data_IF_018871983760
#
_entry.id   IF_018871983760
#
_cell.length_a   1.000
_cell.length_b   1.000
_cell.length_c   1.000
_cell.angle_alpha   90.00
_cell.angle_beta   90.00
_cell.angle_gamma   90.00
#
_symmetry.space_group_name_H-M   'P 1'
#
loop_
_entity.id
_entity.type
_entity.pdbx_description
1 polymer ?
#
# COMPACT_ATOMS: atom_id res chain seq x y z
N UNK A 1 0.77 8.23 0.26
CA UNK A 1 0.51 8.62 2.20
C UNK A 1 1.94 8.35 2.22
N UNK A 2 2.60 8.81 2.88
CA UNK A 2 3.86 9.14 4.03
C UNK A 2 4.21 8.01 4.06
N UNK A 3 3.72 6.78 4.42
CA UNK A 3 4.45 5.68 5.07
C UNK A 3 4.62 4.97 3.92
N UNK A 4 3.50 4.80 2.93
CA UNK A 4 3.49 4.24 1.03
C UNK A 4 5.08 4.38 0.87
N UNK A 5 4.93 6.02 0.75
CA UNK A 5 5.91 6.56 -0.10
C UNK A 5 7.49 5.91 0.75
N UNK A 6 7.38 6.21 1.74
CA UNK A 6 8.66 5.48 2.57
C UNK A 6 9.16 4.44 1.96
N UNK A 7 8.75 3.44 2.57
CA UNK A 7 8.65 1.60 1.87
C UNK A 7 8.53 1.68 1.03
N UNK A 8 7.80 2.68 -0.44
CA UNK A 8 8.17 2.19 -1.65
C UNK A 8 9.42 2.62 -2.33
N UNK A 9 10.27 3.85 -1.74
CA UNK A 9 11.28 4.37 -1.63
C UNK A 9 12.86 3.26 -1.59
N UNK A 10 12.34 3.18 0.18
CA UNK A 10 13.47 2.30 0.71
C UNK A 10 13.44 0.84 -0.70
N UNK A 11 11.74 0.16 -1.22
CA UNK A 11 12.19 -0.78 -1.49
C UNK A 11 12.58 -0.69 -3.39
N UNK A 12 12.83 0.68 -3.91
CA UNK A 12 13.03 0.61 -5.33
C UNK A 12 14.67 1.39 -4.64
N UNK A 13 14.98 1.85 -3.77
CA UNK A 13 16.61 1.74 -3.75
C UNK A 13 17.51 0.46 -3.65
N UNK A 14 16.82 -0.40 -3.50
CA UNK A 14 17.66 -1.70 -3.86
C UNK A 14 17.85 -2.34 -2.44
N UNK A 15 17.44 -1.68 -1.61
CA UNK A 15 18.19 -2.15 -0.22
C UNK A 15 17.62 -3.63 0.26
N UNK A 16 17.06 -4.15 -0.53
CA UNK A 16 16.08 -5.17 0.54
C UNK A 16 16.48 -6.40 -0.71
N UNK A 17 17.22 -6.01 -2.00
CA UNK A 17 17.24 -6.46 -3.17
C UNK A 17 16.35 -6.41 -3.98
N UNK A 18 15.86 -7.70 -5.03
CA UNK A 18 15.02 -7.60 -5.99
C UNK A 18 13.74 -8.12 -5.28
N UNK A 19 12.45 -6.98 -5.24
CA UNK A 19 11.23 -7.48 -4.68
C UNK A 19 10.92 -8.58 -5.33
N UNK A 20 10.26 -9.48 -4.44
CA UNK A 20 9.84 -10.88 -4.89
C UNK A 20 8.20 -11.19 -4.30
N UNK A 21 7.60 -10.48 -3.75
CA UNK A 21 6.15 -10.35 -2.89
C UNK A 21 6.01 -9.22 -2.28
N UNK A 22 4.56 -8.96 -2.13
CA UNK A 22 3.90 -7.87 -1.56
C UNK A 22 3.20 -8.37 -0.67
N UNK A 23 2.68 -8.76 0.64
CA UNK A 23 1.45 -8.59 1.15
C UNK A 23 0.83 -7.58 1.37
N UNK A 24 -0.19 -6.66 1.05
CA UNK A 24 -1.26 -6.11 1.66
C UNK A 24 -2.55 -6.36 2.33
N UNK A 25 -2.53 -5.89 4.05
CA UNK A 25 -3.58 -5.77 4.64
C UNK A 25 -3.77 -4.61 4.74
N UNK A 26 -3.87 -4.37 4.61
CA UNK A 26 -4.61 -2.34 4.91
C UNK A 26 -5.48 -2.06 4.18
N UNK A 27 -5.61 -2.11 3.35
CA UNK A 27 -6.54 -1.37 2.36
C UNK A 27 -7.56 -2.42 1.29
N UNK A 28 -8.71 -1.88 0.89
CA UNK A 28 -9.69 -2.70 0.08
C UNK A 28 -9.01 -3.52 -1.52
N UNK A 29 -9.34 -3.98 -2.18
CA UNK A 29 -9.77 -4.23 -3.43
C UNK A 29 -8.72 -3.73 -4.44
N UNK A 30 -8.78 -2.56 -4.95
CA UNK A 30 -7.76 -2.17 -6.10
C UNK A 30 -6.94 -1.16 -5.49
N UNK A 31 -7.44 -1.03 -4.49
CA UNK A 31 -6.08 0.15 -3.74
C UNK A 31 -5.05 -0.83 -2.85
N UNK A 32 -5.32 -2.00 -2.80
CA UNK A 32 -4.28 -2.71 -2.21
C UNK A 32 -3.59 -3.46 -3.57
N UNK A 33 -4.42 -3.92 -4.75
CA UNK A 33 -3.58 -4.12 -6.22
C UNK A 33 -2.54 -2.98 -6.16
N UNK A 34 -2.98 -1.93 -6.09
CA UNK A 34 -2.10 -0.86 -6.38
C UNK A 34 -0.97 -0.60 -5.81
N UNK A 35 -0.94 -0.89 -4.85
CA UNK A 35 0.36 -0.91 -3.70
C UNK A 35 1.34 -2.36 -4.01
N UNK A 36 0.51 -3.13 -4.22
CA UNK A 36 1.45 -4.47 -4.81
C UNK A 36 1.96 -4.14 -6.00
N UNK A 37 1.45 -3.62 -6.77
CA UNK A 37 2.22 -3.65 -8.44
C UNK A 37 3.27 -2.47 -8.47
N UNK A 38 2.51 -1.61 -7.11
CA UNK A 38 3.93 -0.06 -6.78
C UNK A 38 5.36 -0.94 -6.61
N UNK A 39 4.80 -1.90 -4.91
CA UNK A 39 5.78 -2.62 -4.34
C UNK A 39 6.76 -3.15 -5.38
N UNK A 40 6.35 -4.09 -6.15
CA UNK A 40 6.69 -5.19 -7.00
C UNK A 40 7.60 -5.09 -8.57
N UNK A 41 6.48 -3.75 -8.73
CA UNK A 41 7.18 -2.88 -10.14
C UNK A 41 6.54 -3.54 -11.48
N UNK A 42 5.11 -4.16 -11.09
CA UNK A 42 4.33 -4.87 -11.92
C UNK A 42 3.68 -3.88 -12.80
N UNK A 43 3.55 -4.53 -13.89
CA UNK A 43 2.91 -3.50 -15.50
C UNK A 43 1.61 -3.73 -15.50
N UNK A 44 1.57 -4.53 -16.80
CA UNK A 44 -0.04 -4.72 -17.11
C UNK A 44 0.27 -6.27 -17.79
N UNK A 45 0.92 -7.13 -17.41
CA UNK A 45 1.18 -8.50 -17.47
C UNK A 45 -0.19 -9.05 -17.45
N UNK A 46 -0.30 -10.06 -18.00
CA UNK A 46 -1.51 -10.86 -17.18
C UNK A 46 -1.24 -11.76 -15.44
N UNK A 47 -2.30 -11.45 -15.22
CA UNK A 47 -2.00 -11.81 -13.90
C UNK A 47 -3.29 -12.90 -13.76
N UNK A 48 -2.54 -14.04 -12.38
CA UNK A 48 -3.54 -15.36 -11.91
C UNK A 48 -3.52 -14.93 -10.88
N UNK A 49 -5.35 -14.69 -10.49
CA UNK A 49 -5.73 -14.45 -8.76
C UNK A 49 -5.95 -16.42 -8.43
N UNK A 50 -5.93 -16.52 -6.90
CA UNK A 50 -6.61 -17.08 -6.41
C UNK A 50 -7.52 -16.16 -5.61
N UNK A 51 -8.39 -16.93 -4.56
CA UNK A 51 -9.36 -16.19 -3.83
C UNK A 51 -10.24 -16.91 -2.86
N UNK A 52 -10.31 -16.46 -1.91
CA UNK A 52 -11.45 -17.20 -1.05
C UNK A 52 -11.79 -16.06 -0.18
N UNK A 53 -13.56 -15.93 0.28
CA UNK A 53 -13.52 -15.26 1.62
C UNK A 53 -14.42 -16.25 2.62
N UNK A 54 -13.96 -16.30 3.80
CA UNK A 54 -15.19 -16.32 4.86
C UNK A 54 -15.64 -15.67 5.83
N UNK A 55 -16.53 -15.94 6.32
CA UNK A 55 -17.44 -14.73 7.33
C UNK A 55 -17.19 -15.17 8.58
N UNK A 56 -16.70 -14.52 10.04
CA UNK A 56 -16.71 -14.92 10.97
C UNK A 56 -16.94 -13.88 12.14
N UNK A 57 -17.15 -14.01 13.33
CA UNK A 57 -17.84 -12.74 14.50
C UNK A 57 -16.75 -12.05 14.67
N UNK A 58 -16.74 -10.73 14.74
CA UNK A 58 -15.74 -9.69 15.06
C UNK A 58 -16.89 -8.56 15.48
N UNK A 59 -16.42 -7.93 16.34
CA UNK A 59 -16.49 -6.85 17.43
C UNK A 59 -15.95 -5.70 16.27
N UNK A 60 -17.14 -4.80 15.96
CA UNK A 60 -16.82 -3.34 14.99
C UNK A 60 -16.91 -2.24 15.94
N UNK A 61 -16.26 -1.54 16.61
CA UNK A 61 -16.55 -0.23 18.19
C UNK A 61 -16.75 0.99 16.99
N UNK A 62 -15.42 0.56 16.02
CA UNK A 62 -15.32 2.42 15.38
C UNK A 62 -16.02 2.29 13.96
N UNK A 63 -16.49 3.25 13.49
CA UNK A 63 -16.59 3.63 12.02
C UNK A 63 -15.50 4.70 11.84
N UNK A 64 -15.43 5.72 10.84
CA UNK A 64 -14.86 6.98 10.18
C UNK A 64 -14.49 7.35 11.07
N UNK A 65 -15.53 7.99 11.88
CA UNK A 65 -15.67 9.34 12.34
C UNK A 65 -16.28 9.27 14.12
N UNK A 66 -16.54 7.82 14.39
CA UNK A 66 -17.12 7.58 15.69
C UNK A 66 -17.05 6.23 15.96
N UNK A 67 -17.18 6.04 17.28
CA UNK A 67 -17.75 4.93 18.48
C UNK A 67 -19.23 4.33 18.01
N UNK A 68 -19.24 2.85 17.73
CA UNK A 68 -20.37 2.83 17.52
C UNK A 68 -21.50 2.20 18.26
N UNK A 69 -20.53 2.47 19.64
CA UNK A 69 -21.46 2.23 20.88
C UNK A 69 -21.91 0.49 21.22
N UNK A 70 -21.56 -0.46 20.07
CA UNK A 70 -21.62 -1.65 19.45
C UNK A 70 -20.77 -2.55 20.14
N UNK A 71 -20.61 -3.47 21.14
CA UNK A 71 -19.71 -4.10 21.54
C UNK A 71 -19.77 -5.74 21.47
N UNK A 72 -21.49 -6.08 20.96
CA UNK A 72 -21.27 -7.36 20.31
C UNK A 72 -20.88 -7.51 19.24
N UNK A 73 -20.40 -9.35 18.77
CA UNK A 73 -19.96 -9.58 17.63
C UNK A 73 -20.64 -9.35 16.53
N UNK A 74 -20.26 -9.32 15.45
CA UNK A 74 -21.07 -9.60 14.23
C UNK A 74 -20.38 -10.02 12.82
N UNK A 75 -21.01 -10.74 12.32
CA UNK A 75 -20.44 -11.43 10.30
C UNK A 75 -19.62 -10.24 10.34
N UNK A 76 -18.39 -10.53 10.10
CA UNK A 76 -17.89 -10.14 9.32
C UNK A 76 -16.95 -10.84 8.57
N UNK A 77 -16.81 -10.18 7.33
CA UNK A 77 -16.42 -10.70 5.88
C UNK A 77 -14.80 -10.59 5.44
N UNK A 78 -14.17 -11.77 5.28
CA UNK A 78 -12.23 -11.81 5.16
C UNK A 78 -12.40 -12.18 4.02
N UNK A 79 -11.40 -11.36 2.99
CA UNK A 79 -11.23 -12.28 1.54
C UNK A 79 -9.38 -12.23 1.81
N UNK A 80 -8.65 -13.36 1.36
CA UNK A 80 -7.57 -13.84 1.29
C UNK A 80 -7.72 -14.44 -0.44
N UNK A 81 -6.00 -13.44 -0.92
CA UNK A 81 -6.23 -13.94 -2.01
C UNK A 81 -4.38 -13.65 -2.43
N UNK A 82 -4.25 -14.84 -3.34
CA UNK A 82 -2.94 -14.84 -3.71
C UNK A 82 -3.18 -13.86 -5.62
N UNK A 83 -2.03 -13.68 -5.70
CA UNK A 83 -1.75 -13.16 -6.70
C UNK A 83 -0.59 -12.76 -7.64
N UNK A 84 -0.25 -13.87 -8.44
CA UNK A 84 0.50 -14.14 -9.57
C UNK A 84 0.56 -12.98 -10.67
N UNK A 85 1.64 -12.45 -10.20
CA UNK A 85 1.44 -10.75 -11.40
C UNK A 85 3.05 -11.36 -12.53
N UNK A 86 3.66 -12.34 -12.43
CA UNK A 86 5.01 -13.23 -13.15
C UNK A 86 6.08 -12.71 -12.56
N UNK A 87 5.98 -11.48 -12.27
CA UNK A 87 7.56 -11.22 -12.03
C UNK A 87 7.64 -11.03 -10.24
N UNK A 88 6.58 -11.65 -9.29
CA UNK A 88 6.28 -11.52 -8.10
C UNK A 88 4.81 -11.94 -7.60
N UNK A 89 4.80 -12.34 -6.57
CA UNK A 89 3.44 -12.65 -5.90
C UNK A 89 2.91 -11.34 -5.02
N UNK A 90 1.49 -10.95 -5.22
CA UNK A 90 0.73 -10.35 -4.21
C UNK A 90 -0.02 -11.15 -3.30
N UNK A 91 -0.09 -11.14 -1.90
CA UNK A 91 -0.34 -11.28 -1.17
C UNK A 91 -1.99 -10.54 -0.59
N UNK A 92 -3.14 -10.82 -0.55
CA UNK A 92 -4.34 -9.65 0.19
C UNK A 92 -4.98 -10.81 0.71
N UNK A 93 -4.96 -9.67 2.21
CA UNK A 93 -5.54 -10.47 3.32
C UNK A 93 -6.55 -8.98 3.86
N UNK A 94 -7.71 -8.83 3.66
CA UNK A 94 -8.60 -7.82 4.27
C UNK A 94 -10.01 -8.62 5.15
N UNK A 95 -10.06 -7.86 6.16
CA UNK A 95 -11.45 -7.87 6.67
C UNK A 95 -12.71 -6.54 6.48
N UNK A 96 -13.23 -6.56 6.65
CA UNK A 96 -14.79 -5.30 6.04
C UNK A 96 -14.05 -4.92 7.26
N UNK A 97 -14.28 -3.06 6.81
CA UNK A 97 -13.93 -2.17 7.20
C UNK A 97 -12.70 -2.13 8.53
N UNK A 98 -11.65 -2.87 8.05
CA UNK A 98 -10.44 -3.34 8.96
C UNK A 98 -9.45 -1.76 8.86
N UNK A 99 -9.86 -0.90 7.82
CA UNK A 99 -9.31 0.46 7.91
C UNK A 99 -9.34 1.52 9.46
N UNK A 100 -10.93 0.86 10.05
CA UNK A 100 -11.70 1.71 10.99
C UNK A 100 -11.62 0.92 12.39
N UNK A 101 -11.20 -0.95 12.03
CA UNK A 101 -11.35 -1.75 13.33
C UNK A 101 -10.32 -2.04 13.80
N UNK A 102 -9.64 -1.19 14.33
CA UNK A 102 -8.79 -1.52 15.60
C UNK A 102 -8.23 -2.79 16.18
N UNK A 103 -9.08 -3.87 15.87
CA UNK A 103 -9.23 -4.88 16.67
C UNK A 103 -8.77 -5.83 15.23
N UNK A 104 -7.84 -5.34 14.07
CA UNK A 104 -7.50 -5.82 12.99
C UNK A 104 -6.18 -5.62 12.72
N UNK A 105 -5.05 -5.58 12.80
CA UNK A 105 -3.81 -4.80 12.50
C UNK A 105 -3.88 -4.68 10.94
N UNK A 106 -3.18 -3.35 10.63
CA UNK A 106 -2.67 -3.42 9.15
C UNK A 106 -1.61 -3.91 8.96
N UNK A 107 -1.56 -4.30 8.08
CA UNK A 107 0.43 -5.30 7.78
C UNK A 107 0.66 -4.76 6.00
N UNK A 108 1.57 -4.47 5.95
CA UNK A 108 2.52 -4.45 4.57
C UNK A 108 4.16 -4.77 5.09
N UNK A 109 3.82 -6.41 4.35
CA UNK A 109 5.16 -6.92 4.36
C UNK A 109 6.05 -6.74 2.73
N UNK A 110 6.88 -6.15 2.60
CA UNK A 110 7.60 -5.86 1.14
C UNK A 110 8.83 -7.17 1.16
N UNK A 111 9.03 -7.97 0.63
CA UNK A 111 9.81 -8.99 0.56
C UNK A 111 10.50 -8.78 -0.42
N UNK A 112 12.11 -9.11 -0.56
CA UNK A 112 13.68 -8.38 -1.44
C UNK A 112 14.40 -10.32 -1.42
N UNK A 113 15.24 -10.51 -2.35
CA UNK A 113 16.09 -10.98 -2.27
C UNK A 113 17.06 -11.35 -1.04
N UNK A 114 17.31 -9.64 -0.36
CA UNK A 114 18.45 -9.34 0.37
C UNK A 114 17.77 -8.58 1.71
N UNK A 115 16.15 -9.17 1.51
CA UNK A 115 16.14 -8.43 3.07
C UNK A 115 14.32 -8.23 2.97
N UNK A 116 13.63 -7.79 4.20
CA UNK A 116 12.21 -7.12 4.01
C UNK A 116 11.80 -6.36 5.07
N UNK A 117 10.71 -5.91 4.13
CA UNK A 117 10.10 -4.07 4.87
C UNK A 117 8.95 -4.75 5.47
N UNK A 118 8.95 -4.68 7.03
CA UNK A 118 7.30 -5.63 7.53
C UNK A 118 6.73 -4.09 8.51
N UNK A 119 6.12 -3.59 8.15
CA UNK A 119 5.43 -2.26 8.67
C UNK A 119 6.25 -1.10 9.00
N UNK A 120 6.71 -1.04 9.98
CA UNK A 120 7.84 0.16 9.81
C UNK A 120 8.75 -0.65 10.66
N UNK A 121 9.44 -1.62 10.17
CA UNK A 121 10.74 -2.15 10.08
C UNK A 121 11.75 -2.65 8.63
N UNK A 122 12.43 -3.06 8.73
CA UNK A 122 13.11 -3.51 7.81
C UNK A 122 14.68 -4.08 8.30
N UNK A 123 14.65 -5.49 7.22
CA UNK A 123 15.91 -6.24 8.10
C UNK A 123 16.38 -6.47 6.78
N UNK A 124 17.56 -6.54 6.83
CA UNK A 124 18.82 -6.33 5.56
C UNK A 124 19.85 -7.27 6.06
N UNK A 125 20.29 -7.86 4.46
CA UNK A 125 21.79 -8.64 4.56
C UNK A 125 22.38 -6.99 4.19
N UNK A 126 23.89 -6.80 4.64
CA UNK A 126 24.50 -5.68 4.39
C UNK A 126 26.04 -6.34 4.28
N UNK A 127 26.38 -7.32 4.12
CA UNK A 127 27.30 -7.83 3.98
C UNK A 127 27.85 -9.47 4.42
N UNK A 128 28.39 -9.90 3.96
CA UNK A 128 28.97 -11.15 4.77
C UNK A 128 28.94 -11.84 5.82
N UNK A 129 27.62 -12.51 6.58
CA UNK A 129 27.83 -12.34 7.84
C UNK A 129 26.95 -11.67 9.06
N UNK A 130 26.50 -10.70 8.26
CA UNK A 130 25.70 -9.37 8.38
C UNK A 130 24.34 -9.14 8.07
N UNK A 131 23.35 -9.34 9.03
CA UNK A 131 21.87 -8.99 8.62
C UNK A 131 21.68 -7.87 9.68
N UNK A 132 21.00 -6.70 9.60
CA UNK A 132 21.03 -5.26 10.38
C UNK A 132 19.36 -5.33 9.90
N UNK A 133 18.86 -4.99 11.67
CA UNK A 133 17.60 -4.49 11.35
C UNK A 133 17.42 -3.11 12.24
N UNK A 134 16.32 -2.49 11.32
CA UNK A 134 16.33 -1.05 11.60
C UNK A 134 14.61 -0.54 11.15
N UNK A 135 14.35 0.41 12.55
CA UNK A 135 12.71 1.04 12.35
C UNK A 135 12.80 2.06 11.22
N UNK A 136 11.87 1.69 10.62
CA UNK A 136 11.52 3.55 9.89
C UNK A 136 10.81 4.51 10.70
N UNK A 137 11.71 5.13 11.03
CA UNK A 137 11.30 6.17 11.85
C UNK A 137 10.38 7.55 11.49
N UNK A 138 9.23 7.62 12.06
CA UNK A 138 8.55 8.81 11.73
C UNK A 138 8.54 10.15 12.53
N UNK A 139 9.52 11.36 12.36
CA UNK A 139 9.26 12.29 13.10
C UNK A 139 8.26 13.32 12.90
N UNK A 140 7.64 13.72 13.90
CA UNK A 140 6.37 14.30 13.92
C UNK A 140 6.74 15.70 14.84
N UNK A 141 5.89 16.94 14.60
CA UNK A 141 6.16 18.06 15.28
C UNK A 141 4.90 18.73 14.94
N UNK A 142 4.84 19.96 16.19
CA UNK A 142 3.34 20.40 16.28
C UNK A 142 3.81 21.67 15.50
N UNK A 143 3.18 22.55 16.64
CA UNK A 143 2.62 24.02 16.53
C UNK A 143 4.45 24.62 16.82
N UNK A 144 4.73 25.59 15.67
CA UNK A 144 6.03 26.47 15.29
C UNK A 144 7.10 25.71 15.55
N UNK A 145 7.25 24.01 15.18
CA UNK A 145 7.98 23.17 14.95
C UNK A 145 8.28 22.50 16.53
N UNK A 146 7.39 22.68 17.69
CA UNK A 146 7.09 22.01 18.82
C UNK A 146 7.07 20.66 18.57
N UNK A 147 7.61 19.84 19.60
CA UNK A 147 7.73 17.83 19.49
C UNK A 147 6.63 17.68 19.32
N UNK A 148 5.73 18.53 20.70
CA UNK A 148 4.13 17.80 20.54
C UNK A 148 3.55 17.89 19.55
N UNK A 149 3.12 17.17 18.61
CA UNK A 149 1.88 17.12 17.40
C UNK A 149 1.77 15.95 16.51
N UNK A 150 1.18 15.84 15.78
CA UNK A 150 1.06 14.73 14.60
C UNK A 150 1.53 15.08 12.87
N UNK A 151 2.21 16.78 13.23
CA UNK A 151 2.54 16.90 11.53
C UNK A 151 3.52 15.97 11.43
N UNK A 152 3.27 15.15 10.45
CA UNK A 152 4.95 14.24 10.17
C UNK A 152 6.05 15.34 9.34
N UNK A 153 6.74 15.38 9.59
CA UNK A 153 8.15 16.30 8.95
C UNK A 153 8.97 15.29 8.16
N UNK A 154 9.49 13.70 8.15
CA UNK A 154 9.85 13.09 7.72
C UNK A 154 9.95 11.49 7.86
N UNK A 155 10.00 10.97 7.23
CA UNK A 155 10.09 9.08 7.57
C UNK A 155 11.55 8.83 7.22
N UNK A 156 12.47 8.50 7.76
CA UNK A 156 14.07 7.79 7.99
C UNK A 156 14.22 6.41 7.96
N UNK A 157 15.23 6.06 7.49
CA UNK A 157 15.55 4.63 7.71
C UNK A 157 17.26 5.15 8.35
N UNK A 158 17.58 4.99 9.64
CA UNK A 158 19.29 5.87 10.40
C UNK A 158 19.08 7.23 9.97
N UNK A 159 20.27 7.49 9.50
CA UNK A 159 20.42 8.92 8.26
C UNK A 159 20.09 9.19 7.16
N UNK A 160 19.17 7.92 6.94
CA UNK A 160 18.63 8.30 4.82
C UNK A 160 17.08 8.68 5.44
N UNK A 161 16.85 9.92 5.01
CA UNK A 161 15.47 10.00 4.27
C UNK A 161 14.89 9.93 3.53
N UNK A 162 13.52 8.53 3.49
CA UNK A 162 12.97 8.09 2.47
C UNK A 162 11.74 8.97 2.02
N UNK A 163 10.90 9.85 2.56
CA UNK A 163 9.65 11.04 2.91
C UNK A 163 9.93 11.87 3.90
N UNK A 164 10.13 12.94 3.00
CA UNK A 164 10.08 14.04 3.48
C UNK A 164 8.23 15.16 3.20
N UNK A 165 7.81 15.99 4.31
CA UNK A 165 6.58 16.48 3.99
C UNK A 165 6.88 17.31 3.01
N UNK A 166 6.85 17.76 2.24
CA UNK A 166 6.92 18.85 1.26
C UNK A 166 5.96 20.52 1.88
N UNK A 167 4.42 20.00 2.72
CA UNK A 167 3.69 20.94 3.18
C UNK A 167 3.86 21.00 4.70
N UNK A 168 5.20 21.01 5.17
CA UNK A 168 4.80 21.45 6.85
C UNK A 168 5.12 22.39 7.38
N UNK A 169 4.48 22.77 8.05
CA UNK A 169 3.37 23.95 8.96
C UNK A 169 1.95 24.29 8.50
N UNK A 170 1.64 23.23 7.52
CA UNK A 170 0.15 23.18 7.33
C UNK A 170 -0.68 22.57 7.86
N UNK A 171 0.06 21.76 9.00
CA UNK A 171 -0.86 20.76 10.05
C UNK A 171 -1.76 19.73 9.34
N UNK A 172 -1.23 19.21 8.31
CA UNK A 172 -2.21 18.00 7.40
C UNK A 172 -1.66 16.95 7.68
N UNK A 173 -2.71 15.86 8.54
CA UNK A 173 -2.38 14.34 8.34
C UNK A 173 -2.01 13.68 6.90
N UNK A 174 -1.87 12.53 7.41
CA UNK A 174 -1.36 11.63 6.25
C UNK A 174 -1.83 11.98 4.84
N UNK A 175 -3.65 11.53 5.34
CA UNK A 175 -4.19 11.75 3.74
C UNK A 175 -3.95 12.83 3.24
N UNK A 176 -4.54 14.30 4.19
CA UNK A 176 -4.51 15.23 3.69
C UNK A 176 -2.58 16.03 2.87
N UNK A 177 -1.80 15.58 3.52
CA UNK A 177 -0.62 15.35 2.54
C UNK A 177 -0.46 14.55 1.18
N UNK A 178 -0.77 13.52 1.09
CA UNK A 178 -1.65 12.58 0.15
C UNK A 178 -2.25 13.51 -1.06
N UNK A 179 -3.50 13.67 -0.59
CA UNK A 179 -4.06 14.71 -1.10
C UNK A 179 -3.73 15.98 -2.14
N UNK A 180 -3.00 16.61 -1.31
CA UNK A 180 -2.47 17.62 -1.69
C UNK A 180 -1.60 17.47 -2.22
N UNK A 181 -0.58 16.65 -2.30
CA UNK A 181 0.45 16.00 -3.14
C UNK A 181 -0.29 15.65 -4.42
N UNK A 182 -1.47 14.80 -4.71
CA UNK A 182 -1.94 14.66 -5.98
C UNK A 182 -2.46 15.42 -6.50
N UNK A 183 -2.72 16.42 -6.10
CA UNK A 183 -3.73 17.94 -6.30
C UNK A 183 -2.48 18.69 -6.50
N UNK A 184 -1.44 18.84 -6.20
CA UNK A 184 -0.44 19.54 -6.83
C UNK A 184 0.26 19.08 -8.33
N UNK A 185 0.10 18.04 -8.29
CA UNK A 185 0.72 17.06 -9.97
C UNK A 185 -0.56 17.10 -10.57
N UNK A 186 -1.40 17.12 -9.88
CA UNK A 186 -2.50 17.15 -10.89
C UNK A 186 -2.67 18.61 -11.98
N UNK A 187 -2.39 19.57 -11.48
CA UNK A 187 -2.27 20.92 -11.20
C UNK A 187 -0.94 20.98 -12.53
N UNK A 188 -0.29 20.95 -11.98
CA UNK A 188 1.15 20.94 -12.80
C UNK A 188 1.19 19.73 -14.50
N UNK A 189 0.07 18.26 -14.06
CA UNK A 189 -0.29 18.29 -15.32
C UNK A 189 -0.79 18.97 -16.21
N UNK A 190 -2.45 19.49 -15.53
CA UNK A 190 -2.97 19.63 -16.79
C UNK A 190 -2.47 21.16 -16.94
N UNK A 191 -1.71 22.10 -16.30
CA UNK A 191 -0.57 22.81 -16.84
C UNK A 191 0.29 22.38 -17.84
N UNK A 192 0.70 21.28 -18.53
CA UNK A 192 1.51 20.76 -19.62
C UNK A 192 2.93 20.48 -18.65
N UNK A 193 3.11 20.45 -17.67
CA UNK A 193 4.22 20.64 -17.02
C UNK A 193 3.98 18.80 -15.97
N UNK A 194 5.23 17.81 -16.74
CA UNK A 194 4.74 17.00 -15.94
C UNK A 194 3.98 15.87 -16.49
N UNK A 195 3.98 14.65 -16.03
CA UNK A 195 3.11 13.27 -16.35
C UNK A 195 1.18 13.30 -15.38
N UNK A 196 0.80 12.61 -15.95
CA UNK A 196 -0.06 12.25 -15.18
C UNK A 196 0.19 11.90 -14.14
N UNK A 197 -0.12 12.03 -12.70
CA UNK A 197 0.21 11.44 -11.25
C UNK A 197 -0.55 10.34 -11.08
N UNK A 198 -1.34 10.03 -11.79
CA UNK A 198 -2.02 8.66 -12.21
C UNK A 198 -2.57 7.76 -13.41
N UNK A 199 -1.66 7.73 -14.13
CA UNK A 199 -2.41 7.48 -15.78
C UNK A 199 -3.90 6.91 -15.34
N UNK A 200 -4.64 6.73 -16.20
CA UNK A 200 -5.73 6.26 -16.35
C UNK A 200 -6.10 4.54 -16.43
N UNK A 201 -4.81 4.43 -17.48
CA UNK A 201 -4.22 2.89 -17.30
C UNK A 201 -4.29 2.32 -16.21
N UNK A 202 -3.55 2.62 -15.39
CA UNK A 202 -2.50 2.15 -14.07
C UNK A 202 -4.35 2.01 -13.00
N UNK A 203 -5.07 2.72 -13.61
CA UNK A 203 -6.35 2.42 -12.42
C UNK A 203 -6.94 2.02 -13.15
N UNK A 204 -7.42 1.47 -13.74
CA UNK A 204 -8.08 0.39 -15.33
C UNK A 204 -7.26 -1.09 -14.90
N UNK A 205 -5.73 -1.22 -15.24
CA UNK A 205 -5.37 -2.56 -13.98
C UNK A 205 -5.58 -2.63 -13.21
N UNK A 206 -5.53 -2.03 -12.22
CA UNK A 206 -5.55 -2.10 -10.87
C UNK A 206 -7.01 -2.69 -10.41
N UNK A 207 -8.19 -1.75 -11.03
CA UNK A 207 -9.58 -2.25 -10.99
C UNK A 207 -9.72 -3.83 -11.90
N UNK A 208 -9.40 -4.14 -12.97
CA UNK A 208 -9.22 -5.49 -13.33
C UNK A 208 -8.82 -6.57 -12.79
N UNK A 209 -7.70 -6.63 -11.86
CA UNK A 209 -6.92 -7.32 -11.30
C UNK A 209 -7.95 -7.61 -10.19
N UNK A 210 -8.46 -6.45 -9.48
CA UNK A 210 -9.26 -6.33 -8.11
C UNK A 210 -10.63 -7.04 -8.68
N UNK A 211 -11.18 -6.91 -10.06
CA UNK A 211 -12.52 -7.86 -10.29
C UNK A 211 -11.89 -9.13 -10.33
N UNK A 212 -10.70 -9.60 -10.70
CA UNK A 212 -10.68 -10.73 -10.58
C UNK A 212 -10.66 -11.73 -9.33
N UNK A 213 -9.78 -10.69 -8.43
CA UNK A 213 -10.49 -11.34 -7.39
C UNK A 213 -12.01 -11.42 -6.86
N UNK A 214 -12.71 -10.77 -6.90
CA UNK A 214 -14.11 -10.79 -6.93
C UNK A 214 -14.58 -12.39 -7.45
N UNK A 215 -14.29 -12.13 -8.99
CA UNK A 215 -14.31 -13.34 -9.76
C UNK A 215 -14.16 -14.81 -8.91
N UNK A 216 -12.98 -14.69 -8.92
CA UNK A 216 -12.23 -15.74 -8.27
C UNK A 216 -12.89 -16.84 -6.90
N UNK A 217 -13.61 -14.84 -6.22
CA UNK A 217 -14.56 -16.10 -4.52
C UNK A 217 -15.68 -16.22 -5.41
N UNK A 218 -16.31 -15.61 -6.22
CA UNK A 218 -17.60 -16.17 -6.99
C UNK A 218 -17.65 -17.81 -7.18
N UNK A 219 -16.56 -17.78 -8.49
CA UNK A 219 -16.31 -18.92 -8.90
C UNK A 219 -15.99 -20.42 -8.07
N UNK A 220 -14.89 -20.12 -7.31
CA UNK A 220 -14.48 -20.96 -6.24
C UNK A 220 -12.96 -21.61 -7.09
N UNK A 221 -12.90 -20.87 -8.37
CA UNK A 221 -11.12 -21.08 -8.69
C UNK A 221 -10.76 -19.97 -9.44
N UNK A 222 -9.28 -20.25 -9.65
CA UNK A 222 -8.64 -19.61 -9.96
C UNK A 222 -8.70 -18.30 -11.44
N UNK A 223 -8.32 -17.31 -11.17
CA UNK A 223 -9.02 -16.11 -12.71
C UNK A 223 -7.68 -15.84 -13.28
N UNK A 224 -7.30 -15.58 -14.84
CA UNK A 224 -6.57 -15.14 -15.55
C UNK A 224 -6.71 -13.93 -16.33
N UNK A 225 -5.92 -12.50 -15.81
CA UNK A 225 -6.50 -11.63 -16.53
C UNK A 225 -6.21 -11.51 -17.83
N UNK A 226 -6.85 -10.59 -19.13
CA UNK A 226 -6.25 -10.70 -20.15
C UNK A 226 -5.50 -9.38 -20.02
N UNK A 227 -4.38 -9.25 -21.86
CA UNK A 227 -3.66 -7.95 -21.33
C UNK A 227 -4.67 -6.92 -22.57
N UNK A 228 -4.77 -5.67 -21.53
CA UNK A 228 -5.82 -5.12 -22.22
C UNK A 228 -5.41 -4.19 -23.11
N UNK A 229 -6.20 -3.35 -23.77
CA UNK A 229 -5.74 -2.27 -24.62
C UNK A 229 -5.09 -1.25 -24.52
N UNK A 230 -5.39 -0.79 -22.81
CA UNK A 230 -4.08 0.23 -21.88
C UNK A 230 -3.10 -0.07 -22.10
N UNK A 231 -2.58 -1.85 -22.21
CA UNK A 231 -1.50 -2.20 -21.99
C UNK A 231 -0.28 -1.18 -22.83
N UNK A 232 -0.70 -1.03 -24.29
CA UNK A 232 -0.12 -0.82 -25.46
C UNK A 232 -0.18 0.97 -25.53
N UNK A 233 -0.78 1.81 -24.30
CA UNK A 233 -0.56 2.91 -24.39
C UNK A 233 0.09 3.63 -23.48
N UNK A 234 0.73 2.33 -22.63
CA UNK A 234 1.62 3.36 -21.44
C UNK A 234 3.16 2.72 -21.97
N UNK A 235 3.48 2.70 -23.23
CA UNK A 235 4.83 2.25 -23.55
C UNK A 235 5.28 3.54 -23.80
N UNK A 236 4.71 4.70 -24.66
CA UNK A 236 5.19 5.87 -24.39
C UNK A 236 5.12 6.82 -23.31
#
# INVERSE_FOLDING_TARGET
MPSHASRLALARSGAIGTVTSAQVSSTHLYHAVALMRAYLGARFERTTVSARTFVGPLINPLVRDAWTGDDGPKEAKTTIATIDFGNGMGLYDFTDNQWHNQLRSRRIVIRGSAGEIANDEAVRFVGPRTIVRFPLVRRQTGYDLDLDGFETDHISLGDTILFRNPYIGLRLNDEEIAISTMLTAMAAWCGGEGAAPYPLADGCQDHLVALAIEESVSSGAPVTTSVEAWAADSAL
#
